data_IF_042958552701
#
_entry.id   IF_042958552701
#
_cell.length_a   1.000
_cell.length_b   1.000
_cell.length_c   1.000
_cell.angle_alpha   90.00
_cell.angle_beta   90.00
_cell.angle_gamma   90.00
#
_symmetry.space_group_name_H-M   'P 1'
#
loop_
_entity.id
_entity.type
_entity.pdbx_description
1 polymer ?
#
# COMPACT_ATOMS: atom_id res chain seq x y z
N UNK A 1 1.58 -6.83 21.26
CA UNK A 1 1.42 -5.76 19.59
C UNK A 1 1.04 -4.22 20.31
N UNK A 2 2.03 -3.58 20.71
CA UNK A 2 1.67 -2.23 21.20
C UNK A 2 2.59 -1.29 20.45
N UNK A 3 2.27 -0.04 19.80
CA UNK A 3 3.09 0.86 19.12
C UNK A 3 3.42 0.51 17.78
N UNK A 4 2.34 0.27 17.08
CA UNK A 4 2.32 0.91 15.47
C UNK A 4 2.18 2.35 15.51
N UNK A 5 3.42 3.43 15.01
CA UNK A 5 3.22 4.76 15.22
C UNK A 5 2.27 4.85 14.36
N UNK A 6 1.75 5.99 14.94
CA UNK A 6 0.57 6.23 14.38
C UNK A 6 0.55 6.47 12.68
N UNK A 7 1.81 6.89 12.37
CA UNK A 7 2.35 6.82 10.78
C UNK A 7 2.05 5.36 10.00
N UNK A 8 2.52 4.07 10.63
CA UNK A 8 2.14 2.55 10.02
C UNK A 8 0.61 2.79 9.99
N UNK A 9 0.35 2.86 11.18
CA UNK A 9 -1.44 2.60 11.36
C UNK A 9 -1.72 3.75 10.32
N UNK A 10 -1.44 5.29 9.57
CA UNK A 10 -1.99 6.18 8.68
C UNK A 10 -1.90 5.31 7.43
N UNK A 11 -0.63 4.81 6.85
CA UNK A 11 0.01 4.25 5.66
C UNK A 11 -0.80 3.13 5.86
N UNK A 12 -1.39 1.71 6.60
CA UNK A 12 -1.75 0.62 6.45
C UNK A 12 -3.24 0.98 6.10
N UNK A 13 -3.93 2.32 6.56
CA UNK A 13 -5.23 2.77 6.13
C UNK A 13 -5.62 2.96 4.72
N UNK A 14 -4.82 3.84 4.52
CA UNK A 14 -4.23 4.38 2.99
C UNK A 14 -3.94 3.28 1.79
N UNK A 15 -3.17 2.63 2.40
CA UNK A 15 -3.34 0.93 1.96
C UNK A 15 -4.65 0.10 1.62
N UNK A 16 -5.71 0.31 2.32
CA UNK A 16 -6.71 -0.40 2.09
C UNK A 16 -8.02 0.25 1.83
N UNK A 17 -7.71 1.68 1.72
CA UNK A 17 -8.50 2.88 1.29
C UNK A 17 -7.92 2.54 -0.81
N UNK A 18 -6.99 2.66 -1.04
CA UNK A 18 -6.63 2.75 -2.20
C UNK A 18 -6.65 1.82 -2.83
N UNK A 19 -6.53 0.33 -2.03
CA UNK A 19 -6.97 -1.07 -2.88
C UNK A 19 -8.77 -1.09 -3.02
N UNK A 20 -9.48 -0.60 -2.38
CA UNK A 20 -11.01 -0.80 -2.45
C UNK A 20 -10.76 0.60 -3.23
N UNK A 21 -10.64 1.70 -2.98
CA UNK A 21 -11.07 2.79 -4.33
C UNK A 21 -10.49 2.01 -6.03
N UNK A 22 -9.60 2.02 -5.93
CA UNK A 22 -8.83 0.97 -7.36
C UNK A 22 -10.17 0.04 -7.47
N UNK A 23 -9.98 -0.89 -7.01
CA UNK A 23 -11.18 -2.16 -7.64
C UNK A 23 -12.88 -0.94 -7.91
N UNK A 24 -13.17 -0.33 -6.76
CA UNK A 24 -14.68 0.31 -7.15
C UNK A 24 -14.34 1.16 -8.67
N UNK A 25 -13.24 1.99 -8.73
CA UNK A 25 -12.84 2.80 -9.84
C UNK A 25 -13.18 1.46 -11.24
N UNK A 26 -12.22 0.10 -11.58
CA UNK A 26 -12.27 -0.59 -11.91
C UNK A 26 -13.69 -1.20 -12.45
N UNK A 27 -14.37 -1.48 -11.62
CA UNK A 27 -16.09 -1.61 -11.66
C UNK A 27 -16.77 -1.25 -12.46
N UNK A 28 -16.78 0.58 -11.86
CA UNK A 28 -17.67 1.34 -12.18
C UNK A 28 -17.01 1.81 -14.04
N UNK A 29 -15.96 2.00 -14.21
CA UNK A 29 -15.46 2.04 -15.41
C UNK A 29 -15.80 0.72 -16.44
N UNK A 30 -15.66 -0.39 -16.08
CA UNK A 30 -16.31 -1.33 -16.72
C UNK A 30 -17.63 -1.78 -16.70
N UNK A 31 -18.53 -1.04 -16.05
CA UNK A 31 -19.91 -1.19 -16.03
C UNK A 31 -20.45 0.13 -17.39
N UNK A 32 -19.79 0.88 -17.01
CA UNK A 32 -19.95 2.21 -18.37
C UNK A 32 -19.79 1.75 -19.61
N UNK A 33 -18.42 0.96 -19.79
CA UNK A 33 -18.49 0.67 -21.54
C UNK A 33 -18.61 -0.60 -21.49
N UNK A 34 -18.96 -1.73 -20.70
CA UNK A 34 -19.91 -3.12 -20.99
C UNK A 34 -20.41 -2.99 -22.07
N UNK A 35 -21.73 -2.14 -21.98
CA UNK A 35 -22.79 -1.90 -22.73
C UNK A 35 -22.30 -1.80 -24.52
N UNK A 36 -21.47 -0.86 -24.37
CA UNK A 36 -20.87 -0.49 -26.16
C UNK A 36 -19.67 -1.28 -26.22
N UNK A 37 -18.88 -1.70 -25.77
CA UNK A 37 -17.93 -2.41 -26.21
C UNK A 37 -16.81 -3.40 -25.17
N UNK A 38 -17.35 -4.88 -25.12
CA UNK A 38 -16.58 -5.41 -24.38
C UNK A 38 -14.97 -5.22 -23.97
N UNK A 39 -14.38 -5.28 -25.17
CA UNK A 39 -13.26 -5.06 -25.60
C UNK A 39 -12.58 -4.31 -25.08
N UNK A 40 -12.83 -3.06 -24.86
CA UNK A 40 -12.71 -1.46 -24.08
C UNK A 40 -13.10 -1.44 -22.88
N UNK A 41 -14.29 -1.95 -22.61
CA UNK A 41 -14.47 -2.05 -21.04
C UNK A 41 -12.78 -2.93 -20.50
N UNK A 42 -12.86 -3.64 -20.80
CA UNK A 42 -11.59 -4.55 -20.09
C UNK A 42 -10.67 -3.49 -20.06
N UNK A 43 -10.05 -2.96 -21.06
CA UNK A 43 -8.88 -2.36 -21.17
C UNK A 43 -9.05 -1.33 -20.36
N UNK A 44 -9.66 -0.37 -20.30
CA UNK A 44 -10.10 1.11 -19.78
C UNK A 44 -10.37 0.70 -18.33
N UNK A 45 -10.90 -0.71 -17.83
CA UNK A 45 -10.62 -0.97 -16.65
C UNK A 45 -9.67 -1.30 -15.68
N UNK A 46 -8.81 -2.30 -16.69
CA UNK A 46 -6.97 -2.27 -16.56
C UNK A 46 -6.46 -1.05 -16.27
N UNK A 47 -6.74 -0.50 -17.08
CA UNK A 47 -5.69 1.17 -17.04
C UNK A 47 -6.31 1.95 -16.34
N UNK A 48 -7.33 2.37 -15.63
CA UNK A 48 -7.90 2.72 -14.68
C UNK A 48 -7.13 2.71 -13.11
N UNK A 49 -7.25 1.38 -12.98
CA UNK A 49 -6.44 0.40 -11.84
C UNK A 49 -4.89 1.17 -11.74
N UNK A 50 -4.32 0.96 -12.43
CA UNK A 50 -2.85 1.12 -12.85
C UNK A 50 -2.35 2.59 -11.70
N UNK A 51 -2.69 3.84 -11.90
CA UNK A 51 -2.69 4.79 -10.79
C UNK A 51 -2.81 4.30 -9.29
N UNK A 52 -3.41 3.56 -9.29
CA UNK A 52 -3.92 3.07 -7.61
C UNK A 52 -2.89 2.40 -7.19
N UNK A 53 -2.71 1.03 -8.03
CA UNK A 53 -1.53 0.06 -8.19
C UNK A 53 -0.26 0.83 -8.07
N UNK A 54 0.27 1.42 -8.55
CA UNK A 54 1.47 2.50 -8.27
C UNK A 54 1.37 2.75 -6.68
N UNK A 55 0.14 3.49 -6.18
CA UNK A 55 0.13 4.07 -5.09
C UNK A 55 0.05 2.89 -4.10
N UNK A 56 -0.55 1.92 -4.26
CA UNK A 56 -0.09 0.59 -3.29
C UNK A 56 1.48 0.20 -3.34
N UNK A 57 2.19 0.02 -4.56
CA UNK A 57 3.56 -0.24 -4.29
C UNK A 57 4.38 0.98 -3.46
N UNK A 58 4.23 2.04 -4.06
CA UNK A 58 5.05 3.17 -2.96
C UNK A 58 4.44 3.12 -1.51
N UNK A 59 3.12 2.89 -1.12
CA UNK A 59 2.82 3.24 0.39
C UNK A 59 3.30 1.34 0.86
N UNK A 60 3.35 0.29 0.11
CA UNK A 60 4.29 -0.58 0.38
C UNK A 60 5.66 -0.56 0.80
N UNK A 61 6.51 -0.04 -0.30
CA UNK A 61 7.84 0.00 0.05
C UNK A 61 7.98 1.29 1.58
N UNK A 62 7.31 1.83 1.73
CA UNK A 62 7.20 3.02 2.61
C UNK A 62 7.34 2.35 4.12
N UNK A 63 6.25 1.47 4.19
CA UNK A 63 5.86 0.10 5.27
C UNK A 63 7.06 -0.74 5.34
N UNK A 64 7.77 -1.29 4.36
CA UNK A 64 8.96 -1.72 4.56
C UNK A 64 10.15 -0.95 5.06
N UNK A 65 10.46 -0.16 4.62
CA UNK A 65 11.51 1.12 4.65
C UNK A 65 11.43 0.87 6.37
N UNK A 66 10.27 1.71 7.04
CA UNK A 66 10.19 2.05 8.47
C UNK A 66 10.26 1.04 9.10
N UNK A 67 9.79 -0.11 8.28
CA UNK A 67 10.07 -1.68 9.69
C UNK A 67 11.32 -2.36 9.59
N UNK A 68 12.38 -1.89 8.49
CA UNK A 68 13.60 -2.28 8.49
C UNK A 68 14.13 -1.12 9.52
N UNK A 69 14.09 0.06 9.12
CA UNK A 69 14.58 0.88 9.97
C UNK A 69 14.60 0.69 11.85
N UNK A 70 13.07 0.10 12.26
CA UNK A 70 13.00 -0.25 13.64
C UNK A 70 14.08 -1.09 13.95
N UNK A 71 14.20 -2.49 12.95
CA UNK A 71 15.18 -3.63 13.16
C UNK A 71 16.41 -3.18 13.30
N UNK A 72 16.83 -2.08 12.83
CA UNK A 72 18.39 -1.89 12.85
C UNK A 72 18.06 -0.64 13.84
N UNK A 73 17.17 -0.07 14.34
CA UNK A 73 17.60 0.57 15.62
C UNK A 73 17.17 0.04 16.80
N UNK A 74 16.63 -1.30 16.89
CA UNK A 74 16.46 -1.99 17.66
C UNK A 74 17.76 -3.45 18.14
N UNK A 75 18.80 -3.44 17.05
CA UNK A 75 19.70 -4.08 16.50
C UNK A 75 20.70 -3.44 17.27
N UNK A 76 20.70 -2.04 16.75
CA UNK A 76 22.13 -1.04 17.83
C UNK A 76 21.96 -0.65 18.87
N UNK A 77 20.41 -0.86 19.70
CA UNK A 77 20.27 -0.86 20.90
C UNK A 77 20.35 -1.80 21.84
N UNK A 78 20.64 -2.92 21.48
CA UNK A 78 20.69 -4.40 21.54
C UNK A 78 22.12 -4.43 21.90
N UNK A 79 23.14 -4.05 20.98
CA UNK A 79 24.67 -3.57 20.75
C UNK A 79 25.35 -2.98 21.79
N UNK A 80 24.72 -1.87 22.09
CA UNK A 80 24.81 -1.04 22.91
C UNK A 80 24.62 -1.23 24.68
N UNK A 81 23.87 -2.16 24.72
CA UNK A 81 23.33 -2.57 25.74
C UNK A 81 24.46 -3.98 26.26
N UNK A 82 24.85 -4.61 25.69
CA UNK A 82 26.27 -5.94 25.57
C UNK A 82 27.38 -4.96 26.01
N UNK A 83 27.40 -4.06 25.43
CA UNK A 83 28.77 -3.49 25.33
C UNK A 83 29.39 -2.29 27.04
N UNK A 84 27.91 -2.22 27.66
CA UNK A 84 28.10 -1.57 28.58
C UNK A 84 28.17 -2.56 30.06
N UNK A 85 27.74 -3.56 29.95
CA UNK A 85 27.54 -4.99 30.91
C UNK A 85 29.23 -5.39 30.24
#
# INVERSE_FOLDING_TARGET
MKNKSYLGGLISLLLGLTIGLSLITAIYIFLIYFQAHIIQAIIYSLFSTLPGLLIIVVLEFIIISIDENKKQTKLLEDILKKLDD
#
